data_IF_920296406408
#
_entry.id   IF_920296406408
#
_cell.length_a   1.000
_cell.length_b   1.000
_cell.length_c   1.000
_cell.angle_alpha   90.00
_cell.angle_beta   90.00
_cell.angle_gamma   90.00
#
_symmetry.space_group_name_H-M   'P 1'
#
loop_
_entity.id
_entity.type
_entity.pdbx_description
1 polymer ?
#
# COMPACT_ATOMS: atom_id res chain seq x y z
N UNK A 1 41.64 -63.18 -24.28
CA UNK A 1 40.47 -63.15 -22.85
C UNK A 1 39.35 -61.62 -22.91
N UNK A 2 38.53 -62.19 -22.84
CA UNK A 2 37.54 -60.80 -23.14
C UNK A 2 37.10 -60.15 -22.20
N UNK A 3 37.31 -59.14 -21.84
CA UNK A 3 37.58 -57.90 -20.60
C UNK A 3 35.93 -57.67 -20.50
N UNK A 4 35.53 -58.19 -19.43
CA UNK A 4 34.01 -57.96 -19.09
C UNK A 4 33.39 -56.68 -18.91
N UNK A 5 32.53 -56.28 -19.84
CA UNK A 5 32.44 -54.55 -19.15
C UNK A 5 31.63 -54.31 -17.56
N UNK A 6 32.07 -53.42 -17.38
CA UNK A 6 31.58 -53.27 -15.59
C UNK A 6 29.98 -52.60 -16.09
N UNK A 7 28.63 -53.42 -15.82
CA UNK A 7 27.79 -52.89 -15.35
C UNK A 7 27.77 -51.52 -14.57
N UNK A 8 27.37 -50.26 -14.99
CA UNK A 8 26.98 -49.00 -14.36
C UNK A 8 25.95 -49.48 -13.44
N UNK A 9 26.09 -48.87 -11.82
CA UNK A 9 24.97 -49.52 -11.13
C UNK A 9 23.44 -48.59 -11.43
N UNK A 10 22.54 -49.11 -11.74
CA UNK A 10 20.83 -48.61 -11.95
C UNK A 10 20.70 -47.64 -10.71
N UNK A 11 20.48 -46.55 -10.64
CA UNK A 11 20.34 -45.39 -9.74
C UNK A 11 18.73 -45.55 -9.72
N UNK A 12 18.32 -45.73 -8.23
CA UNK A 12 16.36 -45.64 -8.14
C UNK A 12 15.96 -44.56 -8.30
N UNK A 13 14.96 -44.95 -10.03
CA UNK A 13 14.68 -43.39 -10.37
C UNK A 13 13.45 -43.32 -9.62
N UNK A 14 12.91 -44.04 -9.07
CA UNK A 14 11.43 -43.90 -7.98
C UNK A 14 11.96 -43.41 -6.93
N UNK A 15 12.64 -43.44 -6.58
CA UNK A 15 12.88 -42.72 -5.08
C UNK A 15 13.81 -41.37 -5.16
N UNK A 16 14.51 -41.34 -6.26
CA UNK A 16 14.23 -39.88 -6.78
C UNK A 16 13.76 -38.90 -7.17
N UNK A 17 12.75 -39.27 -8.01
CA UNK A 17 11.57 -38.92 -8.66
C UNK A 17 10.17 -38.44 -7.70
N UNK A 18 10.28 -39.58 -6.28
CA UNK A 18 9.27 -39.22 -5.52
C UNK A 18 9.84 -37.74 -4.29
N UNK A 19 11.54 -37.62 -4.47
CA UNK A 19 11.84 -36.45 -3.64
C UNK A 19 12.41 -35.28 -4.47
N UNK A 20 12.11 -35.42 -5.50
CA UNK A 20 12.05 -34.95 -6.69
C UNK A 20 10.31 -33.82 -6.43
N UNK A 21 10.09 -34.44 -6.58
CA UNK A 21 8.29 -34.24 -6.66
C UNK A 21 7.75 -33.76 -5.64
N UNK A 22 7.96 -34.18 -4.35
CA UNK A 22 7.76 -33.46 -3.09
C UNK A 22 8.53 -31.93 -2.82
N UNK A 23 9.86 -31.91 -3.42
CA UNK A 23 10.86 -30.37 -3.42
C UNK A 23 10.16 -29.63 -4.44
N UNK A 24 9.41 -30.02 -5.39
CA UNK A 24 8.61 -29.02 -6.44
C UNK A 24 7.46 -28.57 -5.79
N UNK A 25 6.49 -29.43 -5.19
CA UNK A 25 5.56 -29.02 -4.34
C UNK A 25 5.72 -28.01 -3.48
N UNK A 26 6.82 -28.50 -2.67
CA UNK A 26 7.17 -27.63 -1.15
C UNK A 26 7.70 -25.88 -1.65
N UNK A 27 8.40 -26.03 -2.99
CA UNK A 27 9.05 -24.92 -3.37
C UNK A 27 7.42 -24.54 -4.53
N UNK A 28 6.27 -24.84 -5.01
CA UNK A 28 6.02 -24.43 -5.41
C UNK A 28 4.35 -23.68 -4.57
N UNK A 29 4.17 -24.26 -2.97
CA UNK A 29 3.24 -24.19 -1.70
C UNK A 29 4.31 -23.04 -0.76
N UNK A 30 5.40 -22.71 -0.90
CA UNK A 30 6.09 -22.13 -0.34
C UNK A 30 6.12 -20.66 -1.04
N UNK A 31 6.11 -20.76 -2.07
CA UNK A 31 6.48 -19.36 -3.18
C UNK A 31 5.66 -18.29 -3.83
N UNK A 32 4.30 -19.11 -2.69
CA UNK A 32 3.13 -17.93 -2.75
C UNK A 32 3.38 -16.74 -1.61
N UNK A 33 4.28 -16.23 -1.91
CA UNK A 33 4.62 -14.33 -0.86
C UNK A 33 2.88 -14.57 -1.27
N UNK A 34 2.70 -14.08 -0.21
CA UNK A 34 1.24 -13.66 0.06
C UNK A 34 1.58 -12.17 -0.38
N UNK A 35 0.74 -11.82 -0.97
CA UNK A 35 1.03 -10.21 -1.92
C UNK A 35 0.30 -9.16 -0.94
N UNK A 36 0.85 -8.86 0.20
CA UNK A 36 0.87 -7.86 1.13
C UNK A 36 -0.64 -6.70 0.45
N UNK A 37 -1.45 -6.77 1.00
CA UNK A 37 -2.78 -6.23 0.65
C UNK A 37 -2.16 -4.87 1.08
N UNK A 38 -1.95 -3.38 0.23
CA UNK A 38 -1.58 -2.49 0.86
C UNK A 38 -2.26 -0.79 -0.36
N UNK A 39 -1.97 -0.16 0.59
CA UNK A 39 -2.61 0.89 -0.53
C UNK A 39 -0.96 1.20 -1.41
N UNK A 40 -0.98 1.28 -3.28
CA UNK A 40 0.02 1.87 -3.83
C UNK A 40 0.27 3.42 -3.26
N UNK A 41 1.47 3.83 -2.79
CA UNK A 41 2.07 4.68 -2.46
C UNK A 41 3.02 5.21 -3.19
N UNK A 42 3.54 6.40 -3.70
CA UNK A 42 4.79 6.90 -4.31
C UNK A 42 5.23 7.20 -2.63
N UNK A 43 6.23 6.64 -2.86
CA UNK A 43 7.62 7.24 -2.34
C UNK A 43 7.60 9.02 -2.17
N UNK A 44 7.96 9.77 -1.33
CA UNK A 44 8.30 11.12 -1.12
C UNK A 44 9.31 11.23 -2.01
N UNK A 45 10.08 12.49 -2.64
CA UNK A 45 11.28 12.58 -3.07
C UNK A 45 12.34 12.65 -2.07
N UNK A 46 13.16 12.27 -2.91
CA UNK A 46 14.74 12.17 -1.92
C UNK A 46 14.60 13.71 -1.64
N UNK A 47 15.22 14.11 -0.02
CA UNK A 47 15.24 15.56 0.40
C UNK A 47 16.34 16.12 -0.37
N UNK A 48 16.14 17.35 -0.70
CA UNK A 48 17.59 18.17 -1.46
C UNK A 48 18.35 18.35 -0.53
N UNK A 49 19.93 18.19 -0.46
CA UNK A 49 21.36 18.49 0.78
C UNK A 49 21.04 19.86 0.77
N UNK A 50 20.28 20.66 0.61
CA UNK A 50 20.30 22.13 1.16
C UNK A 50 18.78 22.56 1.28
N UNK A 51 17.41 21.53 1.54
CA UNK A 51 16.41 21.61 1.66
C UNK A 51 16.54 22.34 3.52
N UNK A 52 16.05 23.45 3.47
CA UNK A 52 15.91 24.10 5.20
C UNK A 52 14.17 23.24 5.28
N UNK A 53 14.25 22.49 6.38
CA UNK A 53 12.72 21.97 7.59
C UNK A 53 12.11 23.10 7.35
N UNK A 54 11.41 23.53 6.43
CA UNK A 54 10.37 24.24 6.52
C UNK A 54 9.28 23.73 7.59
N UNK A 55 9.11 24.46 8.52
CA UNK A 55 8.23 23.80 9.37
C UNK A 55 7.05 24.45 8.85
N UNK A 56 6.73 23.74 8.06
CA UNK A 56 4.93 23.80 7.17
C UNK A 56 4.14 23.89 8.77
N UNK A 57 3.71 25.16 8.81
CA UNK A 57 2.54 25.71 9.51
C UNK A 57 1.37 25.32 9.46
N UNK A 58 1.03 23.94 9.55
CA UNK A 58 -0.71 23.59 8.45
C UNK A 58 -1.52 23.95 9.93
N UNK A 59 -2.01 24.67 9.62
CA UNK A 59 -3.41 25.31 9.91
C UNK A 59 -4.04 24.06 10.33
N UNK A 60 -4.68 24.26 11.67
CA UNK A 60 -5.47 23.17 12.18
C UNK A 60 -7.10 22.69 11.16
N UNK A 61 -7.59 24.02 10.82
CA UNK A 61 -8.77 23.86 10.23
C UNK A 61 -8.58 23.13 8.48
N UNK A 62 -6.90 22.92 8.12
CA UNK A 62 -7.04 22.33 7.07
C UNK A 62 -6.91 20.62 6.98
N UNK A 63 -6.92 20.18 8.35
CA UNK A 63 -6.65 19.04 8.61
C UNK A 63 -8.08 18.09 8.87
N UNK A 64 -8.59 16.88 8.09
CA UNK A 64 -9.28 16.28 8.54
C UNK A 64 -8.76 14.67 9.32
N UNK A 65 -8.58 14.87 10.47
CA UNK A 65 -8.75 13.61 10.76
C UNK A 65 -9.37 12.33 10.50
N UNK A 66 -9.12 11.30 10.40
CA UNK A 66 -9.25 10.40 10.00
C UNK A 66 -8.52 8.89 11.01
N UNK A 67 -9.71 8.40 11.77
CA UNK A 67 -8.81 7.57 12.22
C UNK A 67 -9.72 5.96 12.31
N UNK A 68 -8.88 5.04 12.60
CA UNK A 68 -9.14 3.92 12.51
C UNK A 68 -8.35 2.94 13.61
N UNK A 69 -8.82 1.99 14.38
CA UNK A 69 -8.74 1.48 15.34
C UNK A 69 -8.99 -0.32 14.58
N UNK A 70 -8.50 -0.51 15.97
CA UNK A 70 -8.17 -2.83 15.86
C UNK A 70 -9.78 -3.10 16.01
N UNK A 71 -10.54 -2.51 15.92
CA UNK A 71 -12.08 -3.06 16.30
C UNK A 71 -13.24 -2.90 15.26
N UNK A 72 -12.22 -2.26 14.12
CA UNK A 72 -12.58 -1.48 12.86
C UNK A 72 -13.55 -0.53 13.02
N UNK A 73 -13.71 0.45 13.65
CA UNK A 73 -14.28 1.72 14.07
C UNK A 73 -13.66 2.36 13.16
N UNK A 74 -14.55 3.19 12.61
CA UNK A 74 -14.18 4.51 11.63
C UNK A 74 -14.45 5.86 12.52
N UNK A 75 -13.45 6.67 12.42
CA UNK A 75 -14.25 8.26 13.10
C UNK A 75 -13.28 9.20 11.67
N UNK A 76 -14.64 9.96 11.56
CA UNK A 76 -13.87 11.25 10.50
C UNK A 76 -14.54 12.53 11.24
N UNK A 77 -13.31 13.16 11.65
CA UNK A 77 -13.25 14.28 12.70
C UNK A 77 -14.09 13.88 13.95
N UNK A 78 -15.15 14.73 14.10
CA UNK A 78 -16.23 14.70 15.28
C UNK A 78 -17.39 13.18 15.09
N UNK A 79 -17.40 12.96 14.18
CA UNK A 79 -18.59 11.78 13.99
C UNK A 79 -17.85 10.61 13.21
N UNK A 80 -18.43 8.82 14.25
CA UNK A 80 -18.52 7.91 13.63
C UNK A 80 -18.95 7.38 12.66
N UNK A 81 -17.90 6.55 11.77
CA UNK A 81 -18.34 6.80 10.36
C UNK A 81 -18.87 4.74 10.16
N UNK A 82 -19.96 3.82 9.54
CA UNK A 82 -19.97 2.93 10.07
C UNK A 82 -18.77 2.55 9.42
N UNK A 83 -17.93 1.23 9.04
CA UNK A 83 -17.21 0.91 8.05
C UNK A 83 -17.68 0.22 6.85
N UNK A 84 -18.99 0.32 6.72
CA UNK A 84 -19.67 -0.74 5.99
C UNK A 84 -19.95 0.34 5.25
N UNK A 85 -20.11 1.55 5.53
CA UNK A 85 -20.79 2.31 4.74
C UNK A 85 -19.96 4.00 4.33
N UNK A 86 -18.42 2.89 3.64
CA UNK A 86 -17.10 4.22 3.01
C UNK A 86 -17.71 5.54 1.89
N UNK A 87 -18.82 4.88 1.30
CA UNK A 87 -19.66 6.37 0.97
C UNK A 87 -19.96 7.24 1.63
N UNK A 88 -20.77 7.67 2.63
CA UNK A 88 -20.39 8.83 3.76
C UNK A 88 -18.87 8.76 3.77
N UNK A 89 -18.07 8.52 4.34
CA UNK A 89 -16.29 8.82 4.36
C UNK A 89 -16.31 9.93 2.85
N UNK A 90 -16.43 9.72 1.98
CA UNK A 90 -15.94 9.80 0.38
C UNK A 90 -16.43 10.95 0.50
N UNK A 91 -17.86 10.85 1.02
CA UNK A 91 -19.05 12.28 0.26
C UNK A 91 -18.32 13.31 1.52
N UNK A 92 -17.96 12.88 2.70
CA UNK A 92 -17.39 14.11 3.72
C UNK A 92 -15.69 14.29 3.23
N UNK A 93 -15.62 13.83 2.74
CA UNK A 93 -14.25 14.42 2.43
C UNK A 93 -14.07 15.00 0.90
N UNK A 94 -14.78 14.51 -0.01
CA UNK A 94 -15.03 15.75 -0.86
C UNK A 94 -15.54 17.03 -0.34
N UNK A 95 -15.99 16.87 0.49
CA UNK A 95 -17.15 18.66 0.32
C UNK A 95 -15.72 19.61 2.09
N UNK A 96 -14.87 18.39 2.26
CA UNK A 96 -14.14 18.94 3.38
C UNK A 96 -13.11 19.78 1.87
N UNK A 97 -12.91 18.82 1.12
CA UNK A 97 -11.78 19.22 0.25
C UNK A 97 -12.04 20.97 -0.97
N UNK A 98 -13.68 20.70 -1.15
CA UNK A 98 -14.30 21.75 -2.07
C UNK A 98 -14.48 22.63 -1.75
N UNK A 99 -15.03 22.92 -0.26
CA UNK A 99 -14.87 24.06 0.30
C UNK A 99 -15.79 25.37 -0.78
N UNK A 100 -16.79 24.75 -1.53
CA UNK A 100 -17.59 25.96 -2.45
C UNK A 100 -17.67 26.99 -1.92
N UNK A 101 -17.85 27.17 -0.88
CA UNK A 101 -18.66 28.41 -0.28
C UNK A 101 -17.70 29.25 0.92
N UNK A 102 -16.53 28.71 0.59
CA UNK A 102 -15.21 28.95 1.48
C UNK A 102 -15.74 29.41 3.09
N UNK A 103 -16.68 28.29 3.32
CA UNK A 103 -17.09 28.27 4.97
C UNK A 103 -15.71 28.22 6.37
N UNK A 104 -15.78 29.50 6.80
CA UNK A 104 -14.99 29.62 7.88
C UNK A 104 -14.27 28.28 9.07
N UNK A 105 -14.95 27.26 8.99
CA UNK A 105 -15.20 26.09 9.72
C UNK A 105 -14.33 24.71 8.58
N UNK A 106 -14.14 25.26 7.58
CA UNK A 106 -13.58 23.96 6.57
C UNK A 106 -12.01 24.35 6.21
N UNK A 107 -11.52 24.02 5.19
CA UNK A 107 -10.14 24.21 4.61
C UNK A 107 -9.98 25.37 4.03
N UNK A 108 -8.88 26.30 4.46
CA UNK A 108 -9.06 27.66 3.55
C UNK A 108 -8.74 27.23 2.10
N UNK A 109 -8.85 28.31 1.47
CA UNK A 109 -8.72 27.98 -0.20
C UNK A 109 -7.81 29.00 -0.73
N UNK A 110 -6.64 28.76 -1.16
CA UNK A 110 -5.85 29.14 -1.73
C UNK A 110 -5.12 29.92 -2.95
N UNK A 111 -5.82 30.18 -4.03
CA UNK A 111 -5.13 30.79 -5.46
C UNK A 111 -3.75 30.65 -5.25
N UNK A 112 -3.30 29.51 -5.88
CA UNK A 112 -1.86 29.55 -6.43
C UNK A 112 -1.88 29.46 -8.40
N UNK A 113 -1.43 30.48 -8.73
CA UNK A 113 -0.76 30.81 -9.92
C UNK A 113 0.07 29.80 -10.51
N UNK A 114 -0.23 28.94 -11.72
CA UNK A 114 0.10 27.77 -12.44
C UNK A 114 0.84 27.99 -13.75
N UNK A 115 2.30 28.33 -13.66
CA UNK A 115 2.62 28.81 -14.74
C UNK A 115 1.86 27.86 -16.43
N UNK A 116 1.23 28.77 -17.43
CA UNK A 116 0.78 28.24 -18.45
C UNK A 116 -0.54 28.37 -18.08
N UNK A 117 -1.59 28.02 -16.96
CA UNK A 117 -2.64 27.74 -17.09
C UNK A 117 -3.46 28.95 -16.04
N UNK A 118 -2.85 29.72 -15.31
CA UNK A 118 -3.57 31.11 -14.96
C UNK A 118 -3.82 31.05 -13.77
N UNK A 119 -4.89 31.77 -13.09
CA UNK A 119 -5.22 31.96 -11.43
C UNK A 119 -5.88 30.68 -11.08
#
# INVERSE_FOLDING_TARGET
MARRKRKVPEINSSSTADIAFLLLIFFLITTSMDTDSGLARRLPPPPEENAKENEIDVKERNVLVVLINANNELKCGRDIIDIRNLKALRTRAKEFIANPNNDPWLPELSSVNIDFFGD
#
